data_IF_655059524424
#
_entry.id   IF_655059524424
#
_cell.length_a   1.000
_cell.length_b   1.000
_cell.length_c   1.000
_cell.angle_alpha   90.00
_cell.angle_beta   90.00
_cell.angle_gamma   90.00
#
_symmetry.space_group_name_H-M   'P 1'
#
loop_
_entity.id
_entity.type
_entity.pdbx_description
1 polymer ?
#
# COMPACT_ATOMS: atom_id res chain seq x y z
N UNK A 1 -21.20 5.97 -1.14
CA UNK A 1 -20.49 7.72 -1.57
C UNK A 1 -20.59 8.08 -2.86
N UNK A 2 -21.42 8.99 -2.95
CA UNK A 2 -22.15 9.93 -4.07
C UNK A 2 -20.79 10.20 -5.18
N UNK A 3 -21.54 10.31 -6.25
CA UNK A 3 -20.47 10.91 -7.71
C UNK A 3 -19.69 12.52 -6.75
N UNK A 4 -18.96 12.80 -7.42
CA UNK A 4 -18.20 14.04 -7.12
C UNK A 4 -19.21 15.08 -7.83
N UNK A 5 -19.66 15.89 -7.30
CA UNK A 5 -20.40 17.41 -7.93
C UNK A 5 -19.62 18.04 -8.94
N UNK A 6 -20.56 18.50 -10.66
CA UNK A 6 -19.74 19.52 -11.44
C UNK A 6 -18.26 18.54 -11.66
N UNK A 7 -18.04 17.31 -11.22
CA UNK A 7 -17.11 16.80 -12.33
C UNK A 7 -16.96 16.66 -13.55
N UNK A 8 -16.43 17.27 -14.32
CA UNK A 8 -16.42 16.54 -15.88
C UNK A 8 -15.20 15.65 -16.46
N UNK A 9 -15.97 14.30 -16.56
CA UNK A 9 -14.53 13.47 -16.62
C UNK A 9 -14.31 13.58 -17.95
N UNK A 10 -12.90 13.53 -18.27
CA UNK A 10 -12.43 13.26 -19.75
C UNK A 10 -11.74 12.28 -19.48
N UNK A 11 -12.14 11.13 -20.82
CA UNK A 11 -11.33 10.36 -21.06
C UNK A 11 -10.10 10.03 -21.84
N UNK A 12 -9.41 9.42 -20.96
CA UNK A 12 -7.55 9.63 -20.85
C UNK A 12 -6.88 8.49 -22.14
N UNK A 13 -7.59 7.74 -22.30
CA UNK A 13 -7.60 6.53 -23.33
C UNK A 13 -6.92 6.81 -24.31
N UNK A 14 -6.48 7.91 -24.79
CA UNK A 14 -5.85 8.13 -26.10
C UNK A 14 -4.63 9.09 -25.87
N UNK A 15 -4.05 9.50 -24.03
CA UNK A 15 -3.45 10.05 -23.83
C UNK A 15 -1.92 8.95 -23.69
N UNK A 16 -0.93 9.49 -23.10
CA UNK A 16 0.57 8.19 -22.82
C UNK A 16 0.29 8.17 -21.20
N UNK A 17 -1.15 8.07 -20.63
CA UNK A 17 -1.38 7.26 -19.51
C UNK A 17 -1.54 6.24 -19.39
N UNK A 18 -2.29 5.45 -21.05
CA UNK A 18 -1.83 4.23 -21.17
C UNK A 18 -1.18 3.23 -21.97
N UNK A 19 -0.17 4.29 -22.14
CA UNK A 19 1.35 3.75 -22.73
C UNK A 19 1.75 3.13 -21.92
N UNK A 20 2.66 2.31 -22.64
CA UNK A 20 2.96 0.81 -21.41
C UNK A 20 4.52 1.58 -21.27
N UNK A 21 4.93 1.47 -20.43
CA UNK A 21 6.48 1.93 -19.02
C UNK A 21 7.13 1.03 -18.57
N UNK A 22 8.60 0.61 -18.67
CA UNK A 22 9.11 -0.09 -17.45
C UNK A 22 9.40 0.53 -16.49
N UNK A 23 9.40 0.24 -15.88
CA UNK A 23 9.56 0.55 -14.21
C UNK A 23 10.18 -0.37 -13.13
N UNK A 24 11.80 -0.37 -12.99
CA UNK A 24 12.63 -0.97 -12.20
C UNK A 24 12.38 -3.00 -13.21
N UNK A 25 12.27 -3.88 -12.22
CA UNK A 25 11.93 -4.80 -13.42
C UNK A 25 10.21 -5.24 -14.07
N UNK A 26 9.50 -3.91 -13.92
CA UNK A 26 8.19 -4.32 -13.92
C UNK A 26 8.11 -3.90 -15.62
N UNK A 27 7.06 -4.01 -16.74
CA UNK A 27 6.35 -3.60 -17.38
C UNK A 27 4.63 -3.82 -16.93
N UNK A 28 4.91 -2.14 -17.13
CA UNK A 28 3.69 -1.34 -16.65
C UNK A 28 2.53 -1.06 -18.07
N UNK A 29 1.19 -1.77 -18.03
CA UNK A 29 0.92 -1.36 -19.54
C UNK A 29 0.33 0.02 -19.36
N UNK A 30 0.31 0.47 -18.63
CA UNK A 30 -0.57 1.86 -18.08
C UNK A 30 0.52 2.66 -16.73
N UNK A 31 0.20 3.86 -16.94
CA UNK A 31 1.58 4.92 -16.22
C UNK A 31 0.62 5.57 -14.67
N UNK A 32 -0.68 4.60 -14.23
CA UNK A 32 -1.52 4.79 -13.16
C UNK A 32 -1.17 4.44 -11.79
N UNK A 33 -0.48 5.11 -10.90
CA UNK A 33 -0.28 3.91 -9.46
C UNK A 33 -0.88 4.09 -8.34
N UNK A 34 -1.01 3.67 -7.59
CA UNK A 34 -1.45 4.09 -5.95
C UNK A 34 -0.15 4.26 -5.55
N UNK A 35 -0.38 5.59 -4.95
CA UNK A 35 0.63 6.32 -3.95
C UNK A 35 0.59 5.75 -2.86
N UNK A 36 1.75 5.89 -1.68
CA UNK A 36 1.49 4.99 -0.55
C UNK A 36 0.22 5.85 0.26
N UNK A 37 -0.60 5.01 0.71
CA UNK A 37 -2.15 6.11 1.72
C UNK A 37 -1.24 4.76 3.15
N UNK A 38 -1.01 5.34 3.89
CA UNK A 38 -1.25 4.59 5.44
C UNK A 38 -2.70 5.35 6.32
N UNK A 39 -3.22 3.67 6.02
CA UNK A 39 -4.48 3.56 6.75
C UNK A 39 -5.20 3.51 8.33
N UNK A 40 -4.18 3.55 9.06
CA UNK A 40 -4.49 2.92 10.23
C UNK A 40 -4.80 1.60 10.83
N UNK A 41 -4.83 0.77 10.09
CA UNK A 41 -6.12 -0.52 10.33
C UNK A 41 -4.67 -1.70 10.42
N UNK A 42 -3.51 -1.41 10.94
CA UNK A 42 -3.08 -2.55 11.73
C UNK A 42 -3.11 -3.03 12.84
N UNK A 43 -2.58 -4.09 13.39
CA UNK A 43 -3.40 -4.43 14.80
C UNK A 43 -2.44 -4.12 15.71
N UNK A 44 -2.76 -3.84 16.96
CA UNK A 44 -2.06 -3.42 18.36
C UNK A 44 -2.61 -5.00 18.84
N UNK A 45 -1.16 -5.08 19.95
CA UNK A 45 -0.03 -4.99 19.74
C UNK A 45 0.39 -5.58 18.36
N UNK A 46 1.87 -5.28 17.78
CA UNK A 46 2.65 -5.92 17.18
C UNK A 46 2.72 -5.41 15.12
N UNK A 47 2.02 -3.87 14.87
CA UNK A 47 1.90 -3.00 14.26
C UNK A 47 1.59 -4.30 12.84
N UNK A 48 0.65 -5.49 13.07
CA UNK A 48 0.58 -6.44 12.05
C UNK A 48 -0.32 -6.36 10.68
N UNK A 49 -0.06 -6.35 9.25
CA UNK A 49 -1.22 -5.66 8.68
C UNK A 49 -2.60 -6.62 9.08
N UNK A 50 -3.85 -5.70 8.91
CA UNK A 50 -5.13 -5.91 9.08
C UNK A 50 -5.34 -7.60 8.69
N UNK A 51 -5.32 -8.62 9.57
CA UNK A 51 -5.56 -9.99 9.48
C UNK A 51 -6.96 -10.35 8.58
N UNK A 52 -8.08 -9.29 8.55
CA UNK A 52 -9.53 -9.58 8.32
C UNK A 52 -9.45 -8.80 6.54
N UNK A 53 -8.81 -7.20 6.62
CA UNK A 53 -9.53 -6.49 5.57
C UNK A 53 -8.11 -6.44 4.39
N UNK A 54 -6.79 -6.25 5.02
CA UNK A 54 -5.94 -5.41 4.15
C UNK A 54 -5.53 -6.64 2.86
N UNK A 55 -6.21 -7.87 2.73
CA UNK A 55 -6.00 -8.85 1.43
C UNK A 55 -7.13 -8.09 0.63
N UNK A 56 -8.06 -7.96 1.35
CA UNK A 56 -9.35 -7.35 0.61
C UNK A 56 -9.02 -6.09 -0.44
N UNK A 57 -8.63 -4.89 0.39
CA UNK A 57 -8.93 -3.80 0.24
C UNK A 57 -7.45 -3.39 -0.85
N UNK A 58 -6.30 -4.09 -0.98
CA UNK A 58 -4.97 -4.36 -1.55
C UNK A 58 -5.78 -5.21 -3.29
N UNK A 59 -6.67 -6.55 -3.16
CA UNK A 59 -7.25 -6.98 -4.38
C UNK A 59 -8.25 -5.26 -4.67
N UNK A 60 -8.93 -5.13 -4.02
CA UNK A 60 -9.78 -4.41 -5.30
C UNK A 60 -9.24 -3.06 -5.81
N UNK A 61 -7.77 -2.89 -5.22
CA UNK A 61 -7.04 -1.77 -6.33
C UNK A 61 -6.05 -2.28 -6.80
N UNK A 62 -6.05 -3.59 -6.58
CA UNK A 62 -5.08 -4.28 -7.80
C UNK A 62 -5.81 -4.95 -8.94
N UNK A 63 -7.19 -4.81 -8.59
CA UNK A 63 -8.23 -4.96 -9.72
C UNK A 63 -7.91 -5.37 -11.75
N UNK A 64 -7.43 -4.09 -11.80
CA UNK A 64 -6.78 -3.77 -13.00
C UNK A 64 -5.73 -4.44 -13.47
N UNK A 65 -4.95 -5.15 -14.70
CA UNK A 65 -4.47 -5.87 -14.67
C UNK A 65 -3.17 -4.38 -15.10
N UNK A 66 -2.13 -5.03 -14.26
CA UNK A 66 -0.42 -4.11 -14.71
C UNK A 66 -1.09 -2.87 -13.62
N UNK A 67 -1.39 -2.36 -12.62
CA UNK A 67 -1.82 -1.59 -11.39
C UNK A 67 -0.56 -1.75 -11.06
N UNK A 68 0.29 -0.27 -10.87
CA UNK A 68 1.37 -0.20 -9.85
C UNK A 68 1.28 0.00 -8.13
N UNK A 69 1.36 -0.57 -7.73
CA UNK A 69 1.05 -0.26 -6.37
C UNK A 69 2.37 -0.04 -5.37
N UNK A 70 2.00 1.04 -4.30
CA UNK A 70 3.02 1.19 -3.17
C UNK A 70 2.24 1.47 -2.41
N UNK A 71 2.63 0.41 -1.03
CA UNK A 71 2.01 0.15 -0.07
C UNK A 71 1.81 1.08 1.02
N UNK A 72 0.59 0.97 2.07
CA UNK A 72 1.06 2.06 2.91
C UNK A 72 2.33 1.95 3.37
N UNK A 73 2.65 2.82 4.53
CA UNK A 73 4.10 2.97 4.91
C UNK A 73 4.24 1.71 6.05
N UNK A 74 5.26 1.02 6.06
CA UNK A 74 5.85 0.16 6.78
C UNK A 74 6.51 0.29 7.10
N UNK A 75 7.09 -0.13 8.96
CA UNK A 75 8.27 0.39 9.85
C UNK A 75 9.64 -0.53 9.22
N UNK A 76 10.49 -0.41 9.12
CA UNK A 76 11.76 -1.66 8.75
C UNK A 76 12.29 -2.11 10.13
N UNK A 77 11.39 -1.43 11.32
CA UNK A 77 11.72 -1.93 12.82
C UNK A 77 11.06 -1.52 13.74
N UNK A 78 10.97 -1.80 15.07
CA UNK A 78 10.25 -1.46 16.02
C UNK A 78 10.64 0.00 16.52
N UNK A 79 11.53 0.68 16.33
CA UNK A 79 12.52 1.57 16.62
C UNK A 79 11.48 2.79 15.77
N UNK A 80 11.50 2.48 14.18
CA UNK A 80 11.17 3.25 13.78
C UNK A 80 9.86 4.00 13.45
N UNK A 81 8.76 3.11 14.09
CA UNK A 81 7.38 3.43 14.27
C UNK A 81 6.82 3.76 15.33
N UNK A 82 6.34 4.38 15.51
CA UNK A 82 5.40 5.31 16.48
C UNK A 82 3.92 5.34 16.86
N UNK A 83 3.34 4.45 15.70
CA UNK A 83 2.04 4.57 15.96
C UNK A 83 1.48 3.27 15.93
N UNK A 84 0.60 3.04 16.70
CA UNK A 84 0.07 1.46 17.10
C UNK A 84 -0.53 0.77 16.19
N UNK A 85 -1.07 1.83 14.98
CA UNK A 85 -2.18 0.91 13.86
C UNK A 85 -1.42 1.36 12.58
N UNK A 86 -0.21 1.57 12.55
CA UNK A 86 0.72 1.42 11.52
C UNK A 86 1.48 0.02 11.30
N UNK A 87 1.54 -0.68 9.66
CA UNK A 87 1.82 -1.57 10.07
C UNK A 87 3.61 -1.71 9.91
N UNK A 88 4.28 -2.54 10.17
CA UNK A 88 5.25 -3.54 10.31
C UNK A 88 6.04 -3.94 9.18
N UNK A 89 7.38 -3.95 8.89
CA UNK A 89 8.16 -5.25 7.80
C UNK A 89 9.05 -5.74 8.63
N UNK A 90 9.14 -6.05 9.88
CA UNK A 90 10.43 -6.47 10.38
C UNK A 90 10.26 -8.03 11.28
N UNK A 91 8.97 -8.77 11.46
CA UNK A 91 9.06 -9.93 12.04
C UNK A 91 8.68 -10.40 11.00
N UNK A 92 8.23 -11.91 11.86
CA UNK A 92 7.66 -12.87 10.85
C UNK A 92 6.10 -13.03 11.06
N UNK A 93 5.52 -12.40 11.93
CA UNK A 93 3.92 -12.67 11.61
C UNK A 93 3.38 -11.53 10.94
N UNK A 94 3.90 -10.11 10.76
CA UNK A 94 3.84 -9.13 9.82
C UNK A 94 3.72 -10.14 8.13
N UNK A 95 5.58 -10.44 8.23
CA UNK A 95 5.56 -10.77 6.94
C UNK A 95 4.81 -12.07 6.50
N UNK A 96 3.95 -12.89 7.31
CA UNK A 96 3.37 -13.63 7.05
C UNK A 96 1.81 -12.61 6.24
N UNK A 97 1.66 -12.05 7.42
CA UNK A 97 -0.12 -11.20 6.33
C UNK A 97 0.50 -10.27 4.98
N UNK A 98 1.82 -9.78 4.77
CA UNK A 98 2.43 -9.27 3.56
C UNK A 98 2.71 -9.99 2.54
N UNK A 99 3.11 -11.38 2.86
CA UNK A 99 2.86 -11.99 1.83
C UNK A 99 1.14 -12.86 1.28
N UNK A 100 0.69 -12.90 1.95
CA UNK A 100 -1.24 -12.96 1.64
C UNK A 100 -1.00 -11.71 0.48
N UNK A 101 -1.16 -10.52 1.02
CA UNK A 101 -1.06 -9.12 0.59
C UNK A 101 -0.47 -9.03 -1.10
N UNK A 102 0.58 -9.07 -1.03
CA UNK A 102 1.49 -9.62 -2.23
C UNK A 102 1.12 -10.41 -3.28
N UNK A 103 0.86 -11.08 -2.67
CA UNK A 103 0.32 -13.01 -3.55
C UNK A 103 -1.09 -12.14 -4.14
N UNK A 104 -2.11 -11.72 -3.21
CA UNK A 104 -3.35 -11.21 -3.97
C UNK A 104 -3.03 -10.38 -4.89
N UNK A 105 -1.92 -9.59 -4.36
CA UNK A 105 -1.71 -8.47 -6.01
C UNK A 105 -1.26 -8.84 -7.47
N UNK A 106 -0.19 -10.23 -7.16
CA UNK A 106 -0.01 -10.65 -7.90
C UNK A 106 -0.81 -11.85 -9.09
N UNK A 107 -1.35 -12.35 -8.24
CA UNK A 107 -2.77 -12.96 -9.03
C UNK A 107 -3.53 -11.72 -9.71
N UNK A 108 -3.55 -10.59 -9.07
CA UNK A 108 -4.63 -9.52 -9.88
C UNK A 108 -3.43 -9.52 -11.05
N UNK A 109 -2.50 -9.96 -11.56
CA UNK A 109 -1.74 -9.45 -12.55
C UNK A 109 -1.20 -7.70 -12.49
N UNK A 110 -0.59 -7.92 -10.89
CA UNK A 110 -0.06 -6.29 -10.64
C UNK A 110 0.80 -6.69 -10.12
N UNK A 111 1.31 -4.85 -9.61
CA UNK A 111 2.55 -4.54 -9.37
C UNK A 111 2.62 -4.00 -7.55
N UNK A 112 3.47 -4.55 -6.93
CA UNK A 112 3.30 -3.69 -5.45
C UNK A 112 5.22 -3.84 -4.70
N UNK A 113 5.59 -2.40 -4.60
CA UNK A 113 6.34 -2.22 -3.86
C UNK A 113 6.32 -1.46 -2.23
N UNK A 114 7.06 -1.77 -1.60
CA UNK A 114 6.84 -1.69 -0.20
C UNK A 114 7.53 -0.18 0.05
N UNK A 115 6.66 0.41 0.87
CA UNK A 115 6.99 2.22 1.27
C UNK A 115 7.65 1.61 3.04
N UNK A 116 9.40 1.92 2.65
CA UNK A 116 9.68 1.60 3.83
C UNK A 116 10.08 3.19 4.75
N UNK A 117 9.24 3.39 6.14
CA UNK A 117 9.08 4.41 6.92
C UNK A 117 9.57 4.39 8.00
N UNK A 118 10.36 5.49 8.52
CA UNK A 118 11.11 5.88 9.50
C UNK A 118 10.20 7.38 10.01
N UNK A 119 9.80 7.14 11.66
CA UNK A 119 8.92 8.24 11.71
C UNK A 119 9.62 9.59 12.03
N UNK A 120 10.96 9.22 12.88
CA UNK A 120 12.06 10.33 12.82
C UNK A 120 11.24 10.91 14.48
N UNK A 121 11.05 12.60 14.53
CA UNK A 121 10.74 13.14 15.20
C UNK A 121 8.89 13.20 15.25
N UNK A 122 8.14 12.73 14.02
CA UNK A 122 6.80 12.59 14.58
C UNK A 122 6.81 11.23 15.01
N UNK A 123 7.68 10.18 15.79
CA UNK A 123 6.89 9.12 16.96
C UNK A 123 5.96 10.21 17.35
N UNK A 124 5.34 9.26 18.15
CA UNK A 124 4.68 9.38 19.33
C UNK A 124 5.80 9.22 20.46
N UNK A 125 5.74 10.46 21.63
CA UNK A 125 6.84 10.41 22.46
C UNK A 125 5.53 9.16 23.79
N UNK A 126 6.61 8.21 24.05
CA UNK A 126 6.01 7.15 25.30
C UNK A 126 6.26 7.78 26.17
N UNK A 127 5.25 8.83 26.78
CA UNK A 127 5.18 9.23 28.28
C UNK A 127 5.75 7.78 28.93
N UNK A 128 6.91 7.86 29.60
CA UNK A 128 7.04 6.42 30.20
C UNK A 128 6.23 7.08 31.63
N UNK A 129 5.17 6.11 32.13
CA UNK A 129 4.27 6.16 33.30
C UNK A 129 5.09 4.94 34.15
#
# INVERSE_FOLDING_TARGET
MPFIQDFKPIALKDSNLFKPIKVGNNELPQRVAMAPLTRMRAHHPGNIPNKDWAVEYYSQRSERPGSFIITEGAYPSAQCGGYDNAPGIWNEEQLVQWRKIFGKIHENKSFVWVQLWVLGKQRESFEIQ
#
